data_IF_952400666947
#
_entry.id   IF_952400666947
#
_cell.length_a   1.000
_cell.length_b   1.000
_cell.length_c   1.000
_cell.angle_alpha   90.00
_cell.angle_beta   90.00
_cell.angle_gamma   90.00
#
_symmetry.space_group_name_H-M   'P 1'
#
loop_
_entity.id
_entity.type
_entity.pdbx_description
1 polymer ?
#
# COMPACT_ATOMS: atom_id res chain seq x y z
N UNK A 1 8.39 15.05 4.87
CA UNK A 1 7.25 13.79 4.95
C UNK A 1 7.23 12.70 3.63
N UNK A 2 6.31 11.81 3.04
CA UNK A 2 6.10 11.00 1.87
C UNK A 2 4.76 11.23 1.04
N UNK A 3 4.88 11.21 -0.07
CA UNK A 3 4.34 10.79 -1.70
C UNK A 3 4.10 9.51 -1.75
N UNK A 4 2.75 9.45 -1.73
CA UNK A 4 2.32 8.16 -2.95
C UNK A 4 1.58 8.34 -3.51
N UNK A 5 1.85 7.77 -5.15
CA UNK A 5 0.89 7.97 -6.12
C UNK A 5 0.68 6.46 -7.09
N UNK A 6 -0.27 6.42 -7.38
CA UNK A 6 -1.00 5.65 -8.14
C UNK A 6 -1.54 5.65 -9.09
N UNK A 7 -1.41 4.57 -10.26
CA UNK A 7 -2.33 5.08 -11.56
C UNK A 7 -3.61 3.73 -11.66
N UNK A 8 -4.10 4.15 -10.69
CA UNK A 8 -5.48 3.38 -10.92
C UNK A 8 -6.63 4.27 -11.05
N UNK A 9 -7.59 3.84 -11.03
CA UNK A 9 -9.12 4.51 -11.39
C UNK A 9 -9.12 5.68 -10.41
N UNK A 10 -8.51 6.05 -9.55
CA UNK A 10 -8.64 7.16 -8.32
C UNK A 10 -9.84 7.41 -7.42
N UNK A 11 -9.84 7.56 -6.53
CA UNK A 11 -10.73 7.48 -5.59
C UNK A 11 -12.03 8.37 -6.01
N UNK A 12 -13.77 8.11 -5.84
CA UNK A 12 -15.03 8.68 -6.46
C UNK A 12 -14.83 10.01 -5.58
N UNK A 13 -15.23 11.26 -6.39
CA UNK A 13 -15.19 12.31 -5.68
C UNK A 13 -16.67 12.52 -5.81
N UNK A 14 -17.64 12.33 -6.36
CA UNK A 14 -18.90 12.22 -5.96
C UNK A 14 -19.64 11.92 -4.47
N UNK A 15 -20.43 12.70 -4.52
CA UNK A 15 -21.44 12.83 -2.74
C UNK A 15 -21.78 11.44 -2.63
N UNK A 16 -20.86 11.29 -1.28
CA UNK A 16 -21.29 9.60 -0.70
C UNK A 16 -22.93 9.02 -0.17
N UNK A 17 -24.12 9.46 -0.47
CA UNK A 17 -25.20 9.44 0.13
C UNK A 17 -25.86 9.08 1.36
N UNK A 18 -24.84 8.33 2.11
CA UNK A 18 -25.17 7.41 2.79
C UNK A 18 -23.93 8.30 4.10
N UNK A 19 -23.04 9.34 3.61
CA UNK A 19 -22.45 9.71 4.27
C UNK A 19 -22.82 11.32 4.15
N UNK A 20 -23.64 12.06 3.20
CA UNK A 20 -23.72 13.13 2.79
C UNK A 20 -22.08 14.33 2.19
N UNK A 21 -21.43 13.69 2.41
CA UNK A 21 -19.67 14.45 1.98
C UNK A 21 -19.22 13.84 1.09
N UNK A 22 -18.55 14.31 0.00
CA UNK A 22 -17.45 13.71 -0.78
C UNK A 22 -16.89 12.07 -0.26
N UNK A 23 -17.11 11.65 -1.53
CA UNK A 23 -16.35 9.89 -1.17
C UNK A 23 -15.09 10.34 -0.69
N UNK A 24 -14.09 11.20 -1.25
CA UNK A 24 -12.78 11.38 -0.72
C UNK A 24 -12.95 11.20 0.67
N UNK A 25 -13.65 12.13 0.87
CA UNK A 25 -13.43 13.05 2.72
C UNK A 25 -14.08 11.60 3.50
N UNK A 26 -15.02 11.06 3.07
CA UNK A 26 -15.20 9.81 3.90
C UNK A 26 -13.93 8.96 3.95
N UNK A 27 -13.18 8.49 2.79
CA UNK A 27 -12.03 7.40 2.68
C UNK A 27 -11.00 7.88 3.64
N UNK A 28 -11.02 9.46 4.04
CA UNK A 28 -9.95 9.71 4.83
C UNK A 28 -10.24 10.42 6.47
N UNK A 29 -11.78 10.25 6.62
CA UNK A 29 -12.12 10.72 7.60
C UNK A 29 -13.11 9.85 8.12
N UNK A 30 -13.26 8.71 7.79
CA UNK A 30 -14.52 7.92 8.21
C UNK A 30 -13.66 6.54 8.73
N UNK A 31 -13.72 6.21 9.79
CA UNK A 31 -13.01 4.75 10.06
C UNK A 31 -14.26 3.70 9.27
N UNK A 32 -13.92 2.47 9.24
CA UNK A 32 -14.58 1.33 8.20
C UNK A 32 -15.19 1.71 7.17
N UNK A 33 -14.77 2.80 6.63
CA UNK A 33 -15.87 3.15 5.66
C UNK A 33 -14.85 2.61 3.69
N UNK A 34 -14.05 1.91 4.10
CA UNK A 34 -13.38 1.73 2.86
C UNK A 34 -14.19 0.73 1.70
N UNK A 35 -14.49 0.99 0.75
CA UNK A 35 -15.08 0.44 -0.18
C UNK A 35 -14.88 -1.02 -0.86
N UNK A 36 -13.73 -1.32 -0.09
CA UNK A 36 -13.35 -2.67 -0.20
C UNK A 36 -14.31 -3.87 -0.07
N UNK A 37 -15.28 -3.59 0.81
CA UNK A 37 -16.68 -4.55 1.64
C UNK A 37 -17.36 -4.12 0.55
N UNK A 38 -17.87 -5.08 -0.06
CA UNK A 38 -19.72 -5.12 -0.79
C UNK A 38 -19.88 -4.93 -2.08
N UNK A 39 -18.31 -4.35 -2.73
CA UNK A 39 -18.97 -4.13 -4.36
C UNK A 39 -17.83 -4.72 -5.41
N UNK A 40 -17.46 -5.55 -5.62
CA UNK A 40 -16.99 -6.37 -6.69
C UNK A 40 -15.68 -5.35 -6.86
N UNK A 41 -15.18 -4.19 -6.88
CA UNK A 41 -14.16 -3.43 -7.06
C UNK A 41 -12.83 -3.99 -7.18
N UNK A 42 -12.33 -4.77 -6.16
CA UNK A 42 -11.27 -5.22 -6.20
C UNK A 42 -11.19 -6.74 -5.85
N UNK A 43 -10.50 -7.61 -6.43
CA UNK A 43 -9.92 -9.33 -6.51
C UNK A 43 -9.49 -9.39 -5.39
N UNK A 44 -8.34 -8.44 -4.91
CA UNK A 44 -7.15 -9.32 -3.76
C UNK A 44 -7.12 -7.76 -3.44
N UNK A 45 -7.06 -7.96 -2.31
CA UNK A 45 -6.58 -6.24 -1.09
C UNK A 45 -5.96 -6.76 -0.09
N UNK A 46 -5.03 -6.15 0.39
CA UNK A 46 -4.32 -6.47 1.24
C UNK A 46 -4.50 -5.42 2.54
N UNK A 47 -5.89 -4.65 2.65
CA UNK A 47 -6.15 -3.65 3.76
C UNK A 47 -7.54 -4.90 4.33
N UNK A 48 -7.66 -5.65 5.26
CA UNK A 48 -8.81 -6.09 5.91
C UNK A 48 -10.23 -5.17 6.68
N UNK A 49 -9.69 -4.13 6.85
CA UNK A 49 -10.14 -3.19 8.15
C UNK A 49 -10.60 -2.24 7.47
N UNK A 50 -10.23 -1.49 6.58
CA UNK A 50 -10.83 -0.35 5.75
C UNK A 50 -10.49 1.02 6.19
N UNK A 51 -9.46 1.07 7.39
CA UNK A 51 -8.79 2.39 8.33
C UNK A 51 -7.67 2.78 7.35
N UNK A 52 -6.98 2.28 6.85
CA UNK A 52 -5.88 2.69 6.52
C UNK A 52 -5.24 4.25 6.48
N UNK A 53 -6.19 4.75 5.44
CA UNK A 53 -6.44 6.36 5.05
C UNK A 53 -6.82 7.05 6.23
N UNK A 54 -7.74 6.78 6.81
CA UNK A 54 -8.10 7.31 7.79
C UNK A 54 -7.33 7.64 9.00
N UNK A 55 -6.20 6.53 9.03
CA UNK A 55 -5.21 6.46 10.47
C UNK A 55 -4.51 7.27 9.71
N UNK A 56 -3.89 7.12 8.90
CA UNK A 56 -2.63 8.15 8.04
C UNK A 56 -3.09 9.59 8.37
N UNK A 57 -4.48 10.04 7.81
CA UNK A 57 -4.66 11.39 7.85
C UNK A 57 -4.53 11.80 9.46
N UNK A 58 -5.43 10.89 10.74
CA UNK A 58 -5.35 11.05 11.77
C UNK A 58 -4.06 11.49 12.34
N UNK A 59 -3.06 10.76 12.08
CA UNK A 59 -1.70 10.44 12.58
C UNK A 59 -0.89 11.40 11.67
N UNK A 60 -0.80 12.32 10.77
CA UNK A 60 -0.36 13.65 9.92
C UNK A 60 -0.66 14.70 10.65
N UNK A 61 0.01 15.53 10.85
CA UNK A 61 0.26 17.19 11.25
C UNK A 61 -0.35 17.85 10.27
N UNK A 62 -0.12 17.23 8.36
CA UNK A 62 -0.99 17.33 7.56
C UNK A 62 -0.67 16.17 6.16
N UNK A 63 -2.16 16.30 5.78
CA UNK A 63 -2.54 15.41 4.02
C UNK A 63 -2.75 15.98 3.13
N UNK A 64 -2.50 15.84 2.11
CA UNK A 64 -2.98 16.25 0.86
C UNK A 64 -3.46 14.98 0.10
N UNK A 65 -4.42 15.24 -0.66
CA UNK A 65 -4.86 14.53 -1.93
C UNK A 65 -5.18 14.96 -3.17
N UNK A 66 -4.47 14.17 -3.79
CA UNK A 66 -5.01 14.77 -5.60
C UNK A 66 -5.42 13.86 -6.05
N UNK A 67 -6.55 13.66 -6.56
CA UNK A 67 -7.32 12.56 -7.16
C UNK A 67 -7.44 13.12 -8.56
N UNK A 68 -7.20 12.18 -9.54
CA UNK A 68 -7.02 12.11 -11.15
C UNK A 68 -8.24 11.54 -11.72
N UNK A 69 -9.17 11.76 -11.99
CA UNK A 69 -10.71 10.89 -12.31
C UNK A 69 -11.75 11.93 -12.90
N UNK A 70 -12.21 10.85 -14.07
CA UNK A 70 -12.90 11.69 -14.86
C UNK A 70 -12.32 13.08 -16.20
N UNK A 71 -11.04 12.95 -16.35
CA UNK A 71 -10.51 13.84 -16.95
C UNK A 71 -10.11 14.55 -16.46
N UNK A 72 -10.40 14.91 -14.59
CA UNK A 72 -9.87 16.23 -14.29
C UNK A 72 -9.46 15.96 -12.74
N UNK A 73 -8.47 16.60 -12.06
CA UNK A 73 -7.66 16.58 -10.76
C UNK A 73 -8.66 17.41 -9.73
N UNK A 74 -8.51 16.82 -8.74
CA UNK A 74 -9.37 17.45 -7.72
C UNK A 74 -8.15 17.36 -6.17
N UNK A 75 -8.39 18.11 -5.49
CA UNK A 75 -7.55 18.62 -4.65
C UNK A 75 -8.67 18.59 -3.26
N UNK A 76 -7.76 17.92 -2.19
CA UNK A 76 -8.32 17.93 -0.45
C UNK A 76 -7.55 18.29 0.44
N UNK A 77 -7.41 18.81 1.63
CA UNK A 77 -6.23 18.92 2.57
C UNK A 77 -6.74 18.70 3.78
N UNK A 78 -5.82 18.30 4.35
CA UNK A 78 -6.81 18.14 5.62
C UNK A 78 -5.48 18.41 6.54
N UNK A 79 -5.25 18.35 8.22
CA UNK A 79 -4.37 18.75 8.95
C UNK A 79 -5.03 18.03 10.47
N UNK A 80 -4.44 16.85 11.30
CA UNK A 80 -4.62 15.84 12.05
C UNK A 80 -5.94 15.50 12.54
N UNK A 81 -6.72 15.13 10.82
CA UNK A 81 -7.73 14.27 10.89
C UNK A 81 -8.73 15.41 10.46
N UNK A 82 -8.56 16.35 10.45
CA UNK A 82 -9.85 17.05 10.20
C UNK A 82 -9.16 18.05 8.72
N UNK A 83 -10.66 18.13 7.78
CA UNK A 83 -10.76 18.41 6.71
C UNK A 83 -10.96 20.05 7.08
N UNK A 84 -9.59 20.76 5.99
CA UNK A 84 -9.12 22.23 5.85
C UNK A 84 -10.24 22.70 4.85
N UNK A 85 -10.38 22.27 3.70
CA UNK A 85 -11.06 23.03 2.47
C UNK A 85 -11.84 21.74 1.93
N UNK A 86 -13.17 22.20 1.39
CA UNK A 86 -13.61 21.56 0.53
C UNK A 86 -12.68 20.76 -0.95
N UNK A 87 -13.97 19.76 -1.34
CA UNK A 87 -12.94 19.07 -2.12
C UNK A 87 -13.03 20.12 -3.35
N UNK A 88 -11.89 20.38 -3.91
CA UNK A 88 -11.57 21.77 -5.13
C UNK A 88 -11.07 20.53 -6.33
N UNK A 89 -12.17 21.15 -7.39
CA UNK A 89 -11.77 20.88 -8.92
C UNK A 89 -10.85 21.77 -9.35
N UNK A 90 -9.42 20.97 -9.64
CA UNK A 90 -8.56 22.38 -10.10
C UNK A 90 -8.25 22.61 -11.45
N UNK A 91 -8.61 21.00 -12.52
CA UNK A 91 -8.78 21.71 -13.80
C UNK A 91 -8.54 20.21 -14.64
N UNK A 92 -8.13 20.03 -15.73
CA UNK A 92 -8.51 19.41 -17.01
C UNK A 92 -6.87 18.47 -16.58
N UNK A 93 -6.79 17.28 -16.53
CA UNK A 93 -5.73 16.01 -16.97
C UNK A 93 -5.97 15.25 -17.29
N UNK A 94 -5.01 14.40 -18.30
CA UNK A 94 -4.77 13.28 -18.43
C UNK A 94 -4.27 12.36 -17.59
N UNK A 95 -3.95 12.69 -16.23
CA UNK A 95 -2.94 11.54 -15.36
C UNK A 95 -4.27 10.82 -15.05
N UNK A 96 -4.47 9.80 -13.98
CA UNK A 96 -5.32 8.88 -13.77
C UNK A 96 -5.00 8.40 -12.26
N UNK A 97 -5.61 8.26 -11.80
CA UNK A 97 -4.85 7.56 -9.92
C UNK A 97 -5.58 8.64 -8.77
N UNK A 98 -4.66 8.49 -7.79
CA UNK A 98 -4.46 8.96 -6.67
C UNK A 98 -2.76 9.39 -6.19
N UNK A 99 -2.60 10.65 -5.70
CA UNK A 99 -1.50 11.47 -4.98
C UNK A 99 -2.19 11.25 -3.51
N UNK A 100 -1.18 10.86 -2.97
CA UNK A 100 -1.25 11.55 -1.39
C UNK A 100 0.43 11.83 -0.67
N UNK A 101 0.36 12.68 -0.08
CA UNK A 101 0.91 13.41 0.54
C UNK A 101 1.12 13.77 2.07
N UNK A 102 1.82 13.41 2.90
CA UNK A 102 1.60 13.35 3.85
C UNK A 102 3.04 13.47 5.00
N UNK A 103 2.62 14.30 6.28
CA UNK A 103 3.91 14.45 6.91
C UNK A 103 3.20 13.97 8.53
N UNK A 104 3.93 12.84 8.72
CA UNK A 104 3.62 12.78 10.18
C UNK A 104 4.04 13.14 11.55
N UNK A 105 2.85 13.76 12.31
CA UNK A 105 2.54 14.21 13.52
C UNK A 105 4.08 14.32 14.15
N UNK A 106 4.56 14.73 14.74
CA UNK A 106 5.61 15.26 15.33
C UNK A 106 5.22 15.05 17.04
N UNK A 107 4.04 15.47 17.43
CA UNK A 107 3.32 15.54 18.85
C UNK A 107 2.95 14.26 19.31
N UNK A 108 3.13 13.18 18.21
CA UNK A 108 2.25 11.92 18.43
C UNK A 108 3.70 10.82 18.42
N UNK A 109 4.40 11.03 16.72
CA UNK A 109 5.70 10.09 16.68
C UNK A 109 7.02 10.85 17.44
N UNK A 110 8.15 10.34 18.04
CA UNK A 110 8.63 10.53 18.71
C UNK A 110 10.16 10.79 17.65
N UNK A 111 10.08 9.57 16.32
CA UNK A 111 10.43 9.42 14.87
C UNK A 111 9.78 9.80 13.88
N UNK A 112 9.93 10.56 13.34
CA UNK A 112 8.93 10.97 12.27
C UNK A 112 10.05 11.06 10.90
N UNK A 113 11.34 10.22 10.93
CA UNK A 113 12.36 10.71 9.71
C UNK A 113 11.96 8.76 9.30
N UNK A 114 11.33 8.62 8.03
CA UNK A 114 11.36 7.22 7.66
C UNK A 114 12.41 6.77 7.17
N UNK A 115 12.44 5.54 7.69
CA UNK A 115 14.22 4.48 7.38
C UNK A 115 13.35 3.59 5.68
N UNK A 116 14.61 4.24 5.15
CA UNK A 116 14.58 3.75 3.62
C UNK A 116 14.74 2.29 3.73
N UNK A 117 15.32 1.68 4.10
CA UNK A 117 15.60 0.37 4.34
C UNK A 117 14.29 -0.50 4.51
N UNK A 118 13.67 -0.32 5.44
CA UNK A 118 12.62 -0.44 6.10
C UNK A 118 11.61 -0.38 5.21
N UNK A 119 11.54 0.85 4.92
CA UNK A 119 10.18 0.63 3.50
C UNK A 119 10.56 0.34 2.14
N UNK A 120 11.81 -0.22 1.96
CA UNK A 120 12.61 -0.51 0.43
C UNK A 120 12.05 -2.63 0.78
N UNK A 121 12.41 -2.70 1.86
CA UNK A 121 12.12 -4.25 2.45
C UNK A 121 10.45 -4.82 1.92
N UNK A 122 9.54 -3.76 2.99
CA UNK A 122 8.47 -3.68 3.07
C UNK A 122 7.41 -3.71 1.67
N UNK A 123 8.01 -2.77 0.91
CA UNK A 123 7.88 -2.45 -0.89
C UNK A 123 7.76 -3.42 -1.64
N UNK A 124 8.81 -4.07 -1.32
CA UNK A 124 9.55 -5.45 -2.01
C UNK A 124 8.66 -6.77 -1.75
N UNK A 125 8.00 -6.91 -0.19
CA UNK A 125 7.51 -7.88 0.40
C UNK A 125 5.89 -8.01 -0.63
N UNK A 126 5.43 -6.06 -0.87
CA UNK A 126 4.38 -5.99 -1.26
C UNK A 126 4.26 -6.64 -2.83
N UNK A 127 5.01 -6.01 -3.24
CA UNK A 127 4.95 -6.45 -5.12
C UNK A 127 5.48 -7.94 -4.95
N UNK A 128 6.21 -8.79 -4.37
CA UNK A 128 5.79 -10.23 -4.35
C UNK A 128 4.46 -10.55 -3.81
N UNK A 129 3.37 -10.06 -3.30
CA UNK A 129 2.00 -10.87 -2.29
C UNK A 129 1.42 -9.99 -3.97
N UNK A 130 1.36 -9.25 -4.37
CA UNK A 130 0.72 -8.64 -5.76
C UNK A 130 0.97 -9.07 -6.94
N UNK A 131 0.82 -9.58 -7.60
CA UNK A 131 1.44 -10.48 -8.58
C UNK A 131 1.45 -9.48 -9.62
N UNK A 132 2.19 -9.14 -10.75
CA UNK A 132 2.34 -7.63 -11.67
C UNK A 132 2.45 -6.63 -11.29
N UNK A 133 2.00 -6.01 -10.09
CA UNK A 133 1.99 -5.11 -9.37
C UNK A 133 3.89 -4.10 -9.10
N UNK A 134 3.48 -3.20 -10.12
CA UNK A 134 5.11 -2.39 -10.19
C UNK A 134 4.74 -1.62 -8.82
N UNK A 135 5.91 -1.46 -8.11
CA UNK A 135 6.40 -0.27 -6.74
C UNK A 135 7.69 0.06 -7.06
N UNK A 136 7.58 1.41 -7.22
CA UNK A 136 8.89 1.74 -7.23
C UNK A 136 9.10 3.18 -6.05
N UNK A 137 10.18 3.19 -5.68
CA UNK A 137 10.79 3.66 -4.32
C UNK A 137 11.58 4.93 -4.65
N UNK A 138 11.76 6.08 -4.67
CA UNK A 138 13.04 7.32 -4.60
C UNK A 138 12.72 7.75 -3.31
N UNK A 139 14.50 8.15 -3.03
CA UNK A 139 14.42 9.01 -1.47
C UNK A 139 15.38 10.17 -2.40
N UNK A 140 14.87 11.24 -2.30
CA UNK A 140 14.86 12.26 -2.61
C UNK A 140 16.12 12.97 -1.61
N UNK A 141 16.39 12.54 -0.08
CA UNK A 141 16.69 13.49 0.56
C UNK A 141 18.47 13.97 0.52
N UNK A 142 18.83 12.78 -0.51
CA UNK A 142 20.32 13.33 -0.67
C UNK A 142 20.55 14.24 -1.88
N UNK A 143 21.40 14.39 -2.79
CA UNK A 143 21.74 15.31 -3.82
C UNK A 143 21.55 14.37 -4.65
N UNK A 144 22.01 13.05 -5.01
CA UNK A 144 21.40 11.92 -6.00
C UNK A 144 20.49 10.92 -5.46
N UNK A 145 19.42 10.67 -5.42
CA UNK A 145 18.33 10.65 -5.57
C UNK A 145 18.56 8.89 -5.61
N UNK A 146 18.38 8.32 -4.63
CA UNK A 146 18.70 6.61 -4.54
C UNK A 146 16.83 5.63 -5.23
N UNK A 147 16.98 5.23 -6.14
CA UNK A 147 15.55 4.38 -7.04
C UNK A 147 15.38 3.16 -6.46
N UNK A 148 14.77 2.08 -5.72
CA UNK A 148 14.73 0.94 -6.14
C UNK A 148 12.86 0.72 -6.51
N UNK A 149 13.83 -0.20 -7.65
CA UNK A 149 11.84 -0.64 -8.58
C UNK A 149 11.62 -1.86 -8.28
N UNK A 150 10.26 -3.02 -7.87
CA UNK A 150 9.86 -3.72 -7.67
C UNK A 150 9.22 -4.27 -8.59
N UNK A 151 9.08 -5.40 -9.37
CA UNK A 151 7.96 -6.06 -10.34
C UNK A 151 8.27 -7.39 -10.09
N UNK A 152 7.57 -8.20 -10.08
CA UNK A 152 7.61 -9.38 -10.04
C UNK A 152 6.31 -9.95 -10.41
N UNK A 153 6.67 -11.10 -11.24
CA UNK A 153 5.42 -12.06 -12.39
C UNK A 153 4.72 -13.65 -11.34
N UNK A 154 5.78 -13.71 -10.97
CA UNK A 154 5.54 -15.20 -9.96
C UNK A 154 4.75 -15.11 -8.82
N UNK A 155 4.51 -14.28 -8.21
CA UNK A 155 4.04 -13.59 -6.78
C UNK A 155 4.68 -14.60 -6.16
N UNK A 156 3.81 -15.08 -5.08
CA UNK A 156 4.26 -16.09 -3.80
C UNK A 156 5.60 -16.84 -4.09
N UNK A 157 5.30 -17.55 -5.26
CA UNK A 157 6.13 -18.57 -5.88
C UNK A 157 7.77 -17.95 -6.40
N UNK A 158 7.71 -16.89 -6.28
CA UNK A 158 9.16 -16.35 -6.22
C UNK A 158 9.33 -15.75 -5.33
N UNK A 159 8.83 -15.12 -4.36
CA UNK A 159 8.98 -14.82 -2.67
C UNK A 159 9.65 -16.14 -2.29
N UNK A 160 9.55 -16.76 -2.64
CA UNK A 160 9.91 -18.38 -1.86
C UNK A 160 11.57 -18.37 -2.39
N UNK A 161 11.56 -18.44 -3.91
CA UNK A 161 12.97 -18.73 -4.51
C UNK A 161 13.79 -17.42 -3.63
N UNK A 162 12.89 -16.23 -3.68
CA UNK A 162 14.39 -15.05 -3.54
C UNK A 162 14.33 -15.26 -1.85
N UNK A 163 13.63 -15.80 -1.11
CA UNK A 163 14.07 -16.24 0.37
C UNK A 163 15.13 -17.05 1.02
N UNK A 164 14.98 -18.18 -0.17
CA UNK A 164 16.04 -19.04 0.09
C UNK A 164 17.46 -18.58 -1.34
N UNK A 165 17.52 -17.85 -1.62
CA UNK A 165 18.67 -17.55 -2.28
C UNK A 165 20.06 -17.95 -1.41
N UNK A 166 20.13 -17.35 -0.25
CA UNK A 166 21.29 -17.66 0.74
C UNK A 166 21.04 -19.10 1.51
N UNK A 167 19.91 -19.64 1.28
CA UNK A 167 20.02 -21.12 1.72
C UNK A 167 20.05 -22.64 0.91
N UNK A 168 20.14 -23.73 1.27
CA UNK A 168 20.23 -24.82 1.00
C UNK A 168 19.41 -25.46 0.67
N UNK A 169 18.46 -25.05 -0.85
CA UNK A 169 17.57 -25.68 -0.73
C UNK A 169 17.43 -27.95 -0.34
N UNK A 170 16.16 -28.53 -0.07
CA UNK A 170 16.20 -30.01 0.07
C UNK A 170 15.68 -30.12 -1.48
N UNK A 171 15.39 -29.87 -2.22
CA UNK A 171 14.63 -29.73 -3.48
C UNK A 171 14.82 -28.64 -4.35
N UNK A 172 15.05 -28.82 -5.69
CA UNK A 172 14.89 -27.49 -6.67
C UNK A 172 13.57 -26.95 -6.70
N UNK A 173 12.39 -27.63 -6.68
CA UNK A 173 11.02 -27.30 -7.29
C UNK A 173 10.68 -26.54 -6.26
N UNK A 174 9.64 -25.86 -6.06
CA UNK A 174 8.91 -24.66 -5.11
C UNK A 174 7.87 -25.57 -5.63
N UNK A 175 6.79 -26.23 -4.41
CA UNK A 175 5.46 -26.94 -3.52
C UNK A 175 4.79 -25.37 -3.81
N UNK A 176 3.90 -25.42 -5.21
CA UNK A 176 2.76 -24.33 -5.49
C UNK A 176 1.63 -25.05 -5.39
N UNK A 177 0.66 -24.70 -4.94
CA UNK A 177 -0.86 -24.68 -5.25
C UNK A 177 -1.51 -23.53 -4.91
N UNK A 178 -2.92 -23.12 -5.84
CA UNK A 178 -3.93 -22.13 -5.57
C UNK A 178 -4.98 -23.27 -5.29
N UNK A 179 -6.55 -22.75 -4.94
CA UNK A 179 -7.67 -23.13 -4.67
C UNK A 179 -8.31 -21.91 -4.92
N UNK A 180 -9.70 -22.11 -4.94
CA UNK A 180 -11.00 -20.98 -4.51
C UNK A 180 -12.06 -22.23 -4.20
N UNK A 181 -12.16 -21.63 -3.02
CA UNK A 181 -13.79 -22.42 -2.57
C UNK A 181 -14.66 -21.12 -2.03
N UNK A 182 -16.01 -21.19 -1.87
CA UNK A 182 -16.90 -19.95 -1.51
C UNK A 182 -16.12 -18.67 -2.37
N UNK A 183 -15.70 -18.37 -2.48
CA UNK A 183 -15.08 -16.81 -3.56
C UNK A 183 -13.96 -16.39 -2.38
N UNK A 184 -13.04 -17.80 -1.49
CA UNK A 184 -11.89 -17.38 -0.70
C UNK A 184 -11.37 -18.22 -2.20
N UNK A 185 -10.10 -17.30 -2.20
CA UNK A 185 -8.68 -17.12 -3.03
C UNK A 185 -7.42 -17.92 -2.02
N UNK A 186 -7.14 -19.00 -2.29
CA UNK A 186 -5.63 -19.48 -1.70
C UNK A 186 -4.26 -19.55 -2.44
N UNK A 187 -3.68 -19.38 -2.21
CA UNK A 187 -2.23 -19.65 -2.20
C UNK A 187 -1.40 -20.11 -1.67
N UNK A 188 -0.57 -21.15 -1.98
CA UNK A 188 0.27 -21.73 -1.11
C UNK A 188 1.93 -22.15 -1.94
N UNK A 189 3.01 -21.22 -1.47
CA UNK A 189 4.30 -21.70 -2.17
C UNK A 189 4.87 -22.30 -0.79
N UNK A 190 5.73 -23.38 -0.99
CA UNK A 190 6.30 -23.96 -0.09
C UNK A 190 7.65 -24.54 -0.54
N UNK A 191 8.79 -24.36 0.51
CA UNK A 191 10.25 -25.17 0.03
C UNK A 191 11.00 -25.18 1.22
N UNK A 192 11.61 -26.82 1.56
CA UNK A 192 12.52 -26.76 2.52
C UNK A 192 13.89 -26.28 2.16
N UNK A 193 14.45 -25.80 3.59
CA UNK A 193 15.86 -25.88 3.35
C UNK A 193 16.57 -26.44 4.36
N UNK A 194 18.18 -26.40 4.65
CA UNK A 194 18.59 -26.82 5.51
C UNK A 194 19.16 -25.47 6.27
N UNK A 195 18.59 -25.49 7.32
CA UNK A 195 19.11 -24.23 8.39
C UNK A 195 20.08 -24.76 9.39
N UNK A 196 21.42 -24.18 9.67
CA UNK A 196 22.10 -24.40 10.88
C UNK A 196 21.45 -24.50 12.31
N UNK A 197 20.63 -25.81 12.50
CA UNK A 197 20.44 -25.80 13.36
C UNK A 197 21.32 -26.12 14.95
N UNK A 198 22.06 -24.80 15.62
CA UNK A 198 22.78 -24.47 16.45
C UNK A 198 21.74 -25.87 17.90
N UNK A 199 22.80 -26.86 18.17
CA UNK A 199 22.36 -27.98 18.86
C UNK A 199 21.30 -27.28 20.11
N UNK A 200 20.22 -27.80 20.44
CA UNK A 200 19.35 -27.03 21.78
C UNK A 200 20.56 -27.40 22.63
N UNK A 201 21.05 -26.50 23.50
CA UNK A 201 21.56 -26.77 24.79
C UNK A 201 20.96 -27.07 25.86
N UNK A 202 21.28 -28.39 25.88
CA UNK A 202 20.74 -28.90 27.17
C UNK A 202 20.98 -27.96 28.32
N UNK A 203 19.88 -27.95 29.50
CA UNK A 203 19.76 -27.54 30.94
C UNK A 203 19.23 -28.35 31.19
#
# INVERSE_FOLDING_TARGET
SITVTDNGRGIPVGINHKAGIPAVEVVFTILHAGGKFGGGGYKVSGGLHGVGASVVNALSEWLEVNVYVDGYEYYQRYERGKVMCELQKIGPTEKRGTTVHFLPDKEIFEETVFDYKVLKQRLREIAFLTKGLRISLTDVREEEPILSSFHYEGGIREYVAYLNKANTPLYDEIIYCEGEKDGVLVEVALQLSLIHISEPTRR
#
